data_IF_307406923360
#
_entry.id   IF_307406923360
#
_cell.length_a   1.000
_cell.length_b   1.000
_cell.length_c   1.000
_cell.angle_alpha   90.00
_cell.angle_beta   90.00
_cell.angle_gamma   90.00
#
_symmetry.space_group_name_H-M   'P 1'
#
loop_
_entity.id
_entity.type
_entity.pdbx_description
1 polymer ?
2 non-polymer ?
3 water ?
#
# COMPACT_ATOMS: atom_id res chain seq x y z
N UNK A 1 10.55 18.73 -22.07
CA UNK A 1 9.15 18.23 -22.09
C UNK A 1 8.20 19.36 -21.68
N UNK A 2 7.14 19.55 -22.45
CA UNK A 2 5.89 20.14 -21.94
C UNK A 2 4.77 19.25 -22.40
N UNK A 3 4.08 18.65 -21.45
CA UNK A 3 3.11 17.59 -21.72
C UNK A 3 1.84 17.97 -20.97
N UNK A 4 0.71 17.94 -21.65
CA UNK A 4 -0.57 18.17 -21.02
C UNK A 4 -1.29 16.84 -20.95
N UNK A 5 -1.70 16.44 -19.76
CA UNK A 5 -2.60 15.29 -19.59
C UNK A 5 -4.00 15.80 -19.20
N UNK A 6 -4.86 14.87 -18.80
CA UNK A 6 -6.20 15.20 -18.32
C UNK A 6 -6.24 16.13 -17.09
N UNK A 7 -5.56 15.74 -16.01
CA UNK A 7 -5.61 16.47 -14.75
C UNK A 7 -4.28 17.15 -14.39
N UNK A 8 -3.23 16.90 -15.17
CA UNK A 8 -1.89 17.39 -14.82
C UNK A 8 -1.10 17.77 -16.04
N UNK A 9 -0.04 18.53 -15.80
CA UNK A 9 0.93 18.83 -16.83
C UNK A 9 2.32 18.51 -16.31
N UNK A 10 3.24 18.30 -17.25
CA UNK A 10 4.63 18.07 -16.93
C UNK A 10 5.41 19.17 -17.63
N UNK A 11 6.32 19.78 -16.90
CA UNK A 11 7.14 20.85 -17.48
C UNK A 11 8.55 20.73 -16.89
N UNK A 12 9.46 21.60 -17.32
CA UNK A 12 10.79 21.65 -16.69
C UNK A 12 10.73 22.46 -15.38
N UNK A 13 11.67 22.20 -14.49
CA UNK A 13 11.74 22.83 -13.17
C UNK A 13 12.04 24.32 -13.30
N UNK A 14 11.44 25.12 -12.43
CA UNK A 14 11.93 26.46 -12.10
C UNK A 14 12.50 26.37 -10.69
N UNK A 15 13.46 27.22 -10.37
CA UNK A 15 14.10 27.14 -9.07
C UNK A 15 13.12 27.22 -7.91
N UNK A 16 12.09 28.05 -8.02
CA UNK A 16 11.17 28.15 -6.91
C UNK A 16 10.35 26.88 -6.66
N UNK A 17 10.42 25.91 -7.56
CA UNK A 17 9.82 24.61 -7.26
C UNK A 17 10.47 23.86 -6.10
N UNK A 18 11.69 24.20 -5.69
CA UNK A 18 12.44 23.37 -4.75
C UNK A 18 11.71 23.11 -3.42
N UNK A 19 11.01 24.09 -2.89
CA UNK A 19 10.31 23.91 -1.61
C UNK A 19 9.22 22.85 -1.67
N UNK A 20 8.44 22.84 -2.74
CA UNK A 20 7.39 21.83 -2.96
C UNK A 20 8.02 20.44 -3.17
N UNK A 21 9.15 20.40 -3.86
CA UNK A 21 9.85 19.12 -4.01
C UNK A 21 10.38 18.62 -2.67
N UNK A 22 10.93 19.54 -1.88
CA UNK A 22 11.49 19.18 -0.59
C UNK A 22 10.48 18.53 0.36
N UNK A 23 9.21 18.87 0.21
CA UNK A 23 8.16 18.31 1.04
C UNK A 23 8.19 16.77 1.00
N UNK A 24 8.56 16.20 -0.15
CA UNK A 24 8.65 14.73 -0.28
C UNK A 24 10.08 14.18 -0.33
N UNK A 25 11.03 14.92 -0.87
CA UNK A 25 12.41 14.43 -0.89
C UNK A 25 13.07 14.38 0.51
N UNK A 26 12.50 15.11 1.47
CA UNK A 26 12.93 15.03 2.87
C UNK A 26 12.22 13.92 3.65
N UNK A 27 11.29 13.23 3.01
CA UNK A 27 10.44 12.24 3.68
C UNK A 27 11.09 10.87 3.54
N UNK A 28 11.36 10.22 4.67
CA UNK A 28 12.19 9.01 4.63
C UNK A 28 11.40 7.81 4.12
N UNK A 29 10.08 7.82 4.27
CA UNK A 29 9.25 6.81 3.66
C UNK A 29 9.26 6.97 2.15
N UNK A 30 9.16 8.21 1.66
CA UNK A 30 9.21 8.47 0.21
C UNK A 30 10.53 8.00 -0.42
N UNK A 31 11.64 8.27 0.25
CA UNK A 31 12.97 8.05 -0.32
C UNK A 31 13.62 6.71 0.10
N UNK A 32 12.84 5.83 0.70
CA UNK A 32 13.27 4.47 1.11
C UNK A 32 14.01 3.71 -0.02
N UNK A 33 13.47 3.72 -1.23
CA UNK A 33 14.08 2.99 -2.34
C UNK A 33 14.91 3.84 -3.25
N UNK A 34 15.08 5.08 -2.91
CA UNK A 34 15.86 5.96 -3.72
C UNK A 34 17.28 5.84 -3.19
N UNK A 35 18.24 5.61 -4.06
CA UNK A 35 19.60 5.42 -3.60
C UNK A 35 20.08 6.49 -2.60
N UNK A 36 19.91 7.77 -2.88
CA UNK A 36 20.37 8.82 -1.94
C UNK A 36 19.76 8.74 -0.52
N UNK A 37 18.56 8.21 -0.41
CA UNK A 37 17.82 8.36 0.82
C UNK A 37 17.46 9.83 0.90
N UNK A 38 17.15 10.28 2.11
CA UNK A 38 16.55 11.59 2.30
C UNK A 38 17.47 12.72 1.91
N UNK A 39 16.89 13.75 1.28
CA UNK A 39 17.59 14.97 0.89
C UNK A 39 17.56 15.99 2.03
N UNK A 40 18.67 16.70 2.21
CA UNK A 40 18.70 17.95 2.98
C UNK A 40 18.12 19.06 2.09
N UNK A 41 17.86 20.22 2.65
CA UNK A 41 17.41 21.36 1.87
C UNK A 41 18.42 21.71 0.77
N UNK A 42 19.71 21.70 1.10
CA UNK A 42 20.75 21.93 0.08
C UNK A 42 20.70 20.86 -1.03
N UNK A 43 20.44 19.61 -0.67
CA UNK A 43 20.33 18.51 -1.64
C UNK A 43 19.20 18.79 -2.62
N UNK A 44 18.04 19.15 -2.09
CA UNK A 44 16.91 19.46 -2.95
C UNK A 44 17.19 20.65 -3.87
N UNK A 45 17.72 21.75 -3.33
CA UNK A 45 18.09 22.90 -4.18
C UNK A 45 19.07 22.51 -5.30
N UNK A 46 20.06 21.70 -4.95
CA UNK A 46 21.04 21.22 -5.91
C UNK A 46 20.35 20.40 -7.01
N UNK A 47 19.47 19.50 -6.60
CA UNK A 47 18.71 18.64 -7.51
C UNK A 47 17.90 19.47 -8.51
N UNK A 48 17.13 20.43 -7.99
CA UNK A 48 16.30 21.27 -8.88
C UNK A 48 17.16 22.07 -9.83
N UNK A 49 18.22 22.69 -9.31
CA UNK A 49 19.12 23.46 -10.13
C UNK A 49 19.73 22.62 -11.24
N UNK A 50 20.19 21.43 -10.88
CA UNK A 50 20.84 20.55 -11.85
C UNK A 50 19.91 20.14 -13.00
N UNK A 51 18.60 20.06 -12.70
CA UNK A 51 17.61 19.62 -13.69
C UNK A 51 16.84 20.75 -14.39
N UNK A 52 17.42 21.94 -14.37
CA UNK A 52 16.83 23.07 -15.10
C UNK A 52 17.35 23.16 -16.54
N UNK A 53 18.51 22.58 -16.82
CA UNK A 53 19.11 22.62 -18.18
C UNK A 53 18.13 22.62 -19.36
N UNK A 56 18.29 18.64 -18.18
CA UNK A 56 17.12 18.18 -17.44
C UNK A 56 16.91 16.66 -17.59
N UNK A 57 16.85 15.94 -16.47
CA UNK A 57 16.47 14.53 -16.45
C UNK A 57 15.28 14.20 -15.52
N UNK A 58 14.75 15.23 -14.88
CA UNK A 58 13.68 15.13 -13.92
C UNK A 58 12.74 16.30 -14.20
N UNK A 59 11.42 16.05 -14.12
CA UNK A 59 10.42 17.01 -14.58
C UNK A 59 9.23 17.03 -13.63
N UNK A 60 8.93 18.23 -13.06
CA UNK A 60 7.81 18.31 -12.12
C UNK A 60 6.48 18.05 -12.78
N UNK A 61 5.57 17.50 -11.98
CA UNK A 61 4.23 17.16 -12.36
C UNK A 61 3.34 18.15 -11.58
N UNK A 62 2.56 18.93 -12.32
CA UNK A 62 1.77 20.03 -11.77
C UNK A 62 0.30 19.73 -11.99
N UNK A 63 -0.49 19.76 -10.91
CA UNK A 63 -1.95 19.62 -10.98
C UNK A 63 -2.52 20.86 -11.66
N UNK A 64 -3.23 20.65 -12.77
CA UNK A 64 -3.86 21.75 -13.51
C UNK A 64 -5.01 22.35 -12.69
N UNK A 65 -5.04 23.68 -12.62
CA UNK A 65 -6.13 24.36 -11.91
C UNK A 65 -5.77 24.64 -10.47
N UNK A 66 -5.55 23.58 -9.67
CA UNK A 66 -5.00 23.75 -8.32
C UNK A 66 -3.59 24.33 -8.37
N UNK A 67 -2.88 24.14 -9.49
CA UNK A 67 -1.51 24.61 -9.66
C UNK A 67 -0.57 24.19 -8.50
N UNK A 68 -0.59 22.89 -8.19
CA UNK A 68 0.17 22.30 -7.08
C UNK A 68 1.17 21.32 -7.70
N UNK A 69 2.43 21.39 -7.28
CA UNK A 69 3.47 20.40 -7.66
C UNK A 69 3.31 19.19 -6.76
N UNK A 70 2.97 18.05 -7.34
CA UNK A 70 2.66 16.87 -6.60
C UNK A 70 3.74 15.79 -6.72
N UNK A 71 4.71 16.00 -7.60
CA UNK A 71 5.79 15.04 -7.75
C UNK A 71 6.64 15.35 -8.96
N UNK A 72 7.54 14.43 -9.28
CA UNK A 72 8.29 14.56 -10.52
C UNK A 72 8.46 13.21 -11.24
N UNK A 73 8.60 13.33 -12.55
CA UNK A 73 8.92 12.22 -13.43
C UNK A 73 10.42 12.25 -13.76
N UNK A 74 11.02 11.07 -13.63
CA UNK A 74 12.39 10.83 -14.06
C UNK A 74 12.33 10.34 -15.50
N UNK A 75 13.06 10.99 -16.40
CA UNK A 75 13.07 10.58 -17.82
C UNK A 75 14.38 11.01 -18.50
N UNK A 76 15.21 10.03 -18.87
CA UNK A 76 16.54 10.31 -19.43
C UNK A 76 17.08 9.16 -20.27
N UNK A 77 18.05 9.49 -21.10
CA UNK A 77 18.75 8.47 -21.89
C UNK A 77 19.31 7.34 -21.03
N UNK A 78 19.16 6.11 -21.55
CA UNK A 78 19.57 4.89 -20.89
C UNK A 78 20.56 4.12 -21.75
N UNK A 79 20.21 3.85 -22.99
CA UNK A 79 21.10 3.15 -23.93
C UNK A 79 21.05 3.90 -25.25
N UNK A 80 22.15 4.59 -25.56
CA UNK A 80 22.22 5.50 -26.69
C UNK A 80 21.14 6.55 -26.56
N UNK A 81 20.64 7.02 -27.69
CA UNK A 81 19.55 7.99 -27.74
C UNK A 81 18.20 7.29 -28.03
N UNK A 82 18.21 5.97 -28.21
CA UNK A 82 17.01 5.29 -28.69
C UNK A 82 16.21 4.66 -27.54
N UNK A 83 16.85 4.50 -26.38
CA UNK A 83 16.25 3.82 -25.24
C UNK A 83 16.43 4.69 -24.01
N UNK A 84 15.31 4.99 -23.35
CA UNK A 84 15.26 5.87 -22.18
C UNK A 84 14.82 5.05 -20.97
N UNK A 85 15.08 5.61 -19.79
CA UNK A 85 14.62 5.09 -18.53
C UNK A 85 13.64 6.11 -17.91
N UNK A 86 12.58 5.57 -17.31
CA UNK A 86 11.52 6.37 -16.67
C UNK A 86 11.40 5.94 -15.19
N UNK A 87 10.96 6.90 -14.38
CA UNK A 87 10.72 6.73 -12.97
C UNK A 87 9.86 7.86 -12.46
N UNK A 88 9.66 7.90 -11.15
CA UNK A 88 8.65 8.78 -10.56
C UNK A 88 8.86 8.87 -9.07
N UNK A 89 8.69 10.06 -8.50
CA UNK A 89 8.71 10.28 -7.05
C UNK A 89 7.62 11.32 -6.76
N UNK A 90 6.68 10.96 -5.89
CA UNK A 90 5.50 11.77 -5.65
C UNK A 90 5.33 12.04 -4.16
N UNK A 91 4.58 13.10 -3.89
CA UNK A 91 4.22 13.54 -2.57
C UNK A 91 3.12 12.64 -2.03
N UNK A 92 3.35 12.01 -0.87
CA UNK A 92 2.39 11.08 -0.27
C UNK A 92 0.99 11.68 -0.04
N UNK A 93 0.90 13.00 0.11
CA UNK A 93 -0.44 13.63 0.18
C UNK A 93 -1.29 13.30 -1.03
N UNK A 94 -0.65 12.97 -2.14
CA UNK A 94 -1.37 12.79 -3.40
C UNK A 94 -1.31 11.37 -3.96
N UNK A 95 -0.88 10.42 -3.16
CA UNK A 95 -0.82 9.01 -3.56
C UNK A 95 -2.21 8.41 -3.85
N UNK A 96 -2.20 7.38 -4.67
CA UNK A 96 -3.34 6.52 -4.90
C UNK A 96 -4.53 7.25 -5.49
N UNK A 97 -4.24 8.30 -6.27
CA UNK A 97 -5.23 8.97 -7.09
C UNK A 97 -4.95 8.81 -8.58
N UNK A 98 -3.91 8.04 -8.94
CA UNK A 98 -3.63 7.83 -10.35
C UNK A 98 -2.73 8.86 -10.99
N UNK A 99 -2.15 9.74 -10.20
CA UNK A 99 -1.33 10.81 -10.75
C UNK A 99 -0.05 10.27 -11.39
N UNK A 100 0.66 9.38 -10.69
CA UNK A 100 1.93 8.85 -11.23
C UNK A 100 1.64 8.15 -12.54
N UNK A 101 0.61 7.31 -12.57
CA UNK A 101 0.32 6.55 -13.79
C UNK A 101 -0.09 7.47 -14.93
N UNK A 102 -0.89 8.49 -14.62
CA UNK A 102 -1.32 9.46 -15.64
C UNK A 102 -0.12 10.20 -16.20
N UNK A 103 0.79 10.66 -15.32
CA UNK A 103 1.97 11.39 -15.76
C UNK A 103 2.90 10.50 -16.56
N UNK A 104 3.08 9.26 -16.10
CA UNK A 104 4.03 8.34 -16.73
C UNK A 104 3.48 7.88 -18.07
N UNK A 105 2.17 7.65 -18.17
CA UNK A 105 1.53 7.32 -19.46
C UNK A 105 1.78 8.42 -20.50
N UNK A 106 1.55 9.65 -20.07
CA UNK A 106 1.78 10.83 -20.90
C UNK A 106 3.22 10.98 -21.34
N UNK A 107 4.17 10.67 -20.45
CA UNK A 107 5.59 10.70 -20.79
C UNK A 107 5.95 9.65 -21.84
N UNK A 108 5.46 8.41 -21.68
CA UNK A 108 5.70 7.37 -22.69
C UNK A 108 5.22 7.83 -24.06
N UNK A 109 4.01 8.38 -24.09
CA UNK A 109 3.41 8.86 -25.34
C UNK A 109 4.27 9.91 -26.02
N UNK A 110 4.72 10.87 -25.23
CA UNK A 110 5.66 11.90 -25.69
C UNK A 110 6.96 11.29 -26.20
N UNK A 111 7.53 10.35 -25.43
CA UNK A 111 8.77 9.67 -25.83
C UNK A 111 8.65 8.97 -27.18
N UNK A 112 7.55 8.25 -27.39
CA UNK A 112 7.40 7.44 -28.59
C UNK A 112 6.92 8.24 -29.79
N UNK A 113 5.92 9.10 -29.56
CA UNK A 113 5.27 9.85 -30.64
C UNK A 113 6.10 11.05 -31.05
N UNK A 114 6.58 11.80 -30.07
CA UNK A 114 7.27 13.05 -30.37
C UNK A 114 8.79 12.92 -30.44
N UNK A 115 9.39 12.13 -29.55
CA UNK A 115 10.83 11.90 -29.54
C UNK A 115 11.24 10.70 -30.38
N UNK A 116 10.28 9.92 -30.84
CA UNK A 116 10.52 8.81 -31.75
C UNK A 116 11.52 7.80 -31.15
N UNK A 117 11.40 7.57 -29.85
CA UNK A 117 12.21 6.57 -29.16
C UNK A 117 11.79 5.14 -29.55
N UNK A 118 12.72 4.19 -29.38
CA UNK A 118 12.44 2.79 -29.64
C UNK A 118 11.91 2.03 -28.44
N UNK A 119 12.42 2.37 -27.27
CA UNK A 119 12.16 1.59 -26.08
C UNK A 119 12.31 2.38 -24.79
N UNK A 120 11.50 2.10 -23.77
CA UNK A 120 11.60 2.78 -22.48
C UNK A 120 11.58 1.69 -21.39
N UNK A 121 12.48 1.82 -20.42
CA UNK A 121 12.62 0.83 -19.37
C UNK A 121 12.45 1.50 -18.03
N UNK A 122 12.22 0.68 -17.02
CA UNK A 122 12.12 1.11 -15.64
C UNK A 122 12.55 -0.05 -14.73
N UNK A 123 13.03 0.29 -13.54
CA UNK A 123 13.41 -0.73 -12.57
C UNK A 123 12.85 -0.39 -11.21
N UNK A 124 12.68 -1.41 -10.40
CA UNK A 124 12.36 -1.19 -8.99
C UNK A 124 12.58 -2.44 -8.16
N UNK A 125 12.59 -2.26 -6.85
CA UNK A 125 12.64 -3.38 -5.92
C UNK A 125 11.29 -4.10 -5.90
N UNK A 126 11.31 -5.44 -5.82
CA UNK A 126 10.05 -6.22 -5.77
C UNK A 126 9.14 -5.86 -4.60
N UNK A 127 9.75 -5.35 -3.53
CA UNK A 127 9.04 -4.90 -2.34
C UNK A 127 8.27 -3.60 -2.60
N UNK A 128 8.61 -2.88 -3.69
CA UNK A 128 8.03 -1.57 -3.96
C UNK A 128 6.79 -1.69 -4.82
N UNK A 129 5.73 -2.21 -4.19
CA UNK A 129 4.53 -2.61 -4.91
C UNK A 129 3.90 -1.49 -5.73
N UNK A 130 3.75 -0.28 -5.16
CA UNK A 130 3.10 0.74 -5.98
C UNK A 130 3.90 1.12 -7.22
N UNK A 131 5.23 1.01 -7.14
CA UNK A 131 6.07 1.36 -8.28
C UNK A 131 5.86 0.39 -9.44
N UNK A 132 5.93 -0.91 -9.18
CA UNK A 132 5.72 -1.84 -10.30
C UNK A 132 4.29 -1.87 -10.75
N UNK A 133 3.34 -1.49 -9.86
CA UNK A 133 1.97 -1.33 -10.33
C UNK A 133 1.81 -0.20 -11.33
N UNK A 134 2.49 0.91 -11.12
CA UNK A 134 2.48 1.96 -12.15
C UNK A 134 3.02 1.39 -13.48
N UNK A 135 4.13 0.65 -13.40
CA UNK A 135 4.74 0.11 -14.61
C UNK A 135 3.75 -0.74 -15.39
N UNK A 136 3.03 -1.60 -14.67
CA UNK A 136 2.06 -2.49 -15.30
C UNK A 136 0.89 -1.70 -15.89
N UNK A 137 0.38 -0.76 -15.13
CA UNK A 137 -0.79 0.05 -15.54
C UNK A 137 -0.55 0.80 -16.83
N UNK A 138 0.69 1.26 -17.04
CA UNK A 138 1.00 2.03 -18.22
C UNK A 138 1.45 1.16 -19.41
N UNK A 139 1.44 -0.16 -19.24
CA UNK A 139 1.65 -1.06 -20.38
C UNK A 139 3.02 -1.71 -20.46
N UNK A 140 3.84 -1.52 -19.44
CA UNK A 140 5.18 -2.11 -19.42
C UNK A 140 5.11 -3.60 -19.05
N UNK A 141 6.08 -4.35 -19.59
CA UNK A 141 6.19 -5.76 -19.37
C UNK A 141 7.37 -6.05 -18.45
N UNK A 142 7.19 -6.94 -17.48
CA UNK A 142 8.32 -7.40 -16.65
C UNK A 142 9.22 -8.33 -17.51
N UNK A 143 10.43 -7.87 -17.78
CA UNK A 143 11.41 -8.62 -18.60
C UNK A 143 12.51 -9.30 -17.76
N UNK A 144 12.71 -8.80 -16.56
CA UNK A 144 13.76 -9.32 -15.70
C UNK A 144 13.51 -9.26 -14.21
N UNK A 145 14.15 -10.19 -13.51
CA UNK A 145 14.11 -10.24 -12.04
C UNK A 145 15.53 -10.61 -11.60
N UNK A 146 16.28 -9.61 -11.18
CA UNK A 146 17.70 -9.76 -10.90
C UNK A 146 17.87 -9.89 -9.39
N UNK A 147 18.55 -10.95 -8.97
CA UNK A 147 18.71 -11.29 -7.55
C UNK A 147 20.01 -10.64 -7.00
N UNK A 148 19.86 -9.88 -5.92
CA UNK A 148 21.00 -9.31 -5.17
C UNK A 148 21.99 -8.58 -6.03
N UNK A 149 21.49 -7.67 -6.86
CA UNK A 149 22.33 -7.03 -7.84
C UNK A 149 22.70 -5.61 -7.47
N UNK A 150 21.95 -4.99 -6.55
CA UNK A 150 22.11 -3.57 -6.25
C UNK A 150 22.75 -3.37 -4.88
N UNK A 151 23.90 -2.64 -4.83
CA UNK A 151 24.51 -2.39 -3.54
C UNK A 151 23.88 -1.14 -2.94
N UNK A 152 23.31 -1.32 -1.76
CA UNK A 152 22.63 -0.27 -1.00
C UNK A 152 23.23 -0.35 0.39
N UNK A 153 24.12 0.59 0.69
CA UNK A 153 25.02 0.49 1.81
C UNK A 153 25.93 -0.69 1.54
N UNK A 154 26.06 -1.53 2.54
CA UNK A 154 26.62 -2.84 2.41
C UNK A 154 25.53 -3.91 2.38
N UNK A 155 24.40 -3.59 1.77
CA UNK A 155 23.37 -4.60 1.50
C UNK A 155 23.15 -4.71 -0.01
N UNK A 156 22.62 -5.87 -0.44
CA UNK A 156 22.27 -6.17 -1.84
C UNK A 156 20.74 -6.35 -2.07
N UNK A 157 20.16 -5.50 -2.89
CA UNK A 157 18.75 -5.57 -3.19
C UNK A 157 18.50 -6.25 -4.55
N UNK A 158 17.31 -6.80 -4.68
CA UNK A 158 16.81 -7.40 -5.92
C UNK A 158 16.27 -6.25 -6.79
N UNK A 159 16.05 -6.51 -8.07
CA UNK A 159 15.49 -5.52 -8.95
C UNK A 159 14.57 -6.19 -9.94
N UNK A 160 13.37 -5.65 -10.13
CA UNK A 160 12.56 -5.98 -11.31
C UNK A 160 12.90 -5.02 -12.43
N UNK A 161 12.90 -5.51 -13.65
CA UNK A 161 13.15 -4.73 -14.82
C UNK A 161 11.95 -4.83 -15.77
N UNK A 162 11.38 -3.68 -16.07
CA UNK A 162 10.24 -3.56 -16.97
C UNK A 162 10.61 -2.80 -18.23
N UNK A 163 9.90 -3.08 -19.33
CA UNK A 163 10.16 -2.40 -20.59
C UNK A 163 8.89 -2.27 -21.41
N UNK A 164 8.90 -1.24 -22.26
CA UNK A 164 7.86 -1.08 -23.29
C UNK A 164 8.50 -0.63 -24.58
N UNK A 165 7.97 -1.18 -25.67
CA UNK A 165 8.46 -0.90 -27.01
C UNK A 165 7.54 0.05 -27.79
N UNK A 166 8.14 0.73 -28.76
CA UNK A 166 7.43 1.65 -29.69
C UNK A 166 6.19 1.00 -30.33
N UNK A 167 6.26 -0.30 -30.61
CA UNK A 167 5.15 -0.98 -31.29
C UNK A 167 3.93 -1.20 -30.38
N UNK A 168 4.13 -1.13 -29.07
CA UNK A 168 3.10 -1.47 -28.10
C UNK A 168 2.30 -0.23 -27.67
N UNK B 1 -2.92 -8.07 -1.21
CA UNK B 1 -4.27 -7.43 -1.11
C UNK B 1 -4.06 -5.95 -0.80
N UNK B 2 -4.82 -5.08 -1.47
CA UNK B 2 -4.77 -3.66 -1.19
C UNK B 2 -6.16 -3.10 -1.39
N UNK B 3 -6.69 -2.44 -0.36
CA UNK B 3 -8.03 -1.93 -0.38
C UNK B 3 -8.02 -0.50 0.09
N UNK B 4 -8.66 0.39 -0.67
CA UNK B 4 -8.80 1.76 -0.21
C UNK B 4 -10.26 1.97 0.19
N UNK B 5 -10.47 2.39 1.43
CA UNK B 5 -11.79 2.68 1.97
C UNK B 5 -11.95 4.18 2.03
N UNK B 6 -12.60 4.71 3.05
CA UNK B 6 -12.94 6.13 3.07
C UNK B 6 -11.89 6.93 3.85
N UNK B 7 -11.67 6.55 5.10
CA UNK B 7 -10.64 7.16 5.97
C UNK B 7 -9.37 6.31 6.04
N UNK B 8 -9.45 5.07 5.58
CA UNK B 8 -8.38 4.12 5.77
C UNK B 8 -8.09 3.28 4.54
N UNK B 9 -6.94 2.63 4.57
CA UNK B 9 -6.61 1.61 3.60
C UNK B 9 -6.14 0.35 4.31
N UNK B 10 -6.16 -0.75 3.58
CA UNK B 10 -5.74 -2.05 4.08
C UNK B 10 -4.70 -2.54 3.12
N UNK B 11 -3.54 -2.90 3.66
CA UNK B 11 -2.43 -3.32 2.81
C UNK B 11 -1.69 -4.46 3.48
N UNK B 12 -0.69 -4.98 2.78
CA UNK B 12 0.14 -6.00 3.38
C UNK B 12 1.13 -5.36 4.33
N UNK B 13 1.51 -6.12 5.35
CA UNK B 13 2.49 -5.69 6.33
C UNK B 13 3.84 -5.32 5.72
N UNK B 14 4.47 -4.35 6.36
CA UNK B 14 5.88 -3.99 6.15
C UNK B 14 6.54 -4.12 7.53
N UNK B 15 7.82 -4.48 7.58
CA UNK B 15 8.42 -4.75 8.89
C UNK B 15 8.32 -3.64 9.93
N UNK B 16 8.48 -2.38 9.49
CA UNK B 16 8.35 -1.18 10.33
C UNK B 16 7.00 -1.06 11.07
N UNK B 17 5.99 -1.75 10.55
CA UNK B 17 4.66 -1.77 11.17
C UNK B 17 4.62 -2.36 12.57
N UNK B 18 5.62 -3.17 12.92
CA UNK B 18 5.52 -3.94 14.15
C UNK B 18 5.34 -3.07 15.39
N UNK B 19 5.95 -1.88 15.44
CA UNK B 19 5.88 -1.04 16.64
C UNK B 19 4.47 -0.58 16.97
N UNK B 20 3.75 -0.15 15.93
CA UNK B 20 2.38 0.27 16.07
C UNK B 20 1.43 -0.91 16.40
N UNK B 21 1.70 -2.07 15.82
CA UNK B 21 0.96 -3.30 16.17
C UNK B 21 1.16 -3.63 17.64
N UNK B 22 2.40 -3.54 18.09
CA UNK B 22 2.73 -3.87 19.47
C UNK B 22 2.01 -3.02 20.47
N UNK B 23 1.64 -1.79 20.12
CA UNK B 23 0.82 -0.96 21.01
C UNK B 23 -0.43 -1.68 21.52
N UNK B 24 -1.04 -2.50 20.67
CA UNK B 24 -2.22 -3.25 21.09
C UNK B 24 -2.03 -4.74 21.29
N UNK B 25 -1.09 -5.39 20.62
CA UNK B 25 -0.88 -6.81 20.83
C UNK B 25 -0.18 -7.07 22.20
N UNK B 26 0.40 -6.05 22.81
CA UNK B 26 0.96 -6.14 24.18
C UNK B 26 -0.10 -5.86 25.26
N UNK B 27 -1.34 -5.59 24.85
CA UNK B 27 -2.40 -5.16 25.76
C UNK B 27 -3.28 -6.37 26.14
N UNK B 28 -3.23 -6.77 27.41
CA UNK B 28 -4.02 -7.93 27.86
C UNK B 28 -5.53 -7.79 27.69
N UNK B 29 -6.07 -6.57 27.74
CA UNK B 29 -7.50 -6.37 27.47
C UNK B 29 -7.82 -6.62 25.99
N UNK B 30 -6.97 -6.11 25.11
CA UNK B 30 -7.17 -6.28 23.66
C UNK B 30 -7.04 -7.74 23.25
N UNK B 31 -6.08 -8.41 23.86
CA UNK B 31 -5.74 -9.78 23.51
C UNK B 31 -6.48 -10.85 24.32
N UNK B 32 -7.48 -10.45 25.10
CA UNK B 32 -8.21 -11.35 26.02
C UNK B 32 -8.76 -12.62 25.36
N UNK B 33 -9.22 -12.52 24.11
CA UNK B 33 -9.83 -13.67 23.45
C UNK B 33 -8.90 -14.34 22.44
N UNK B 34 -7.66 -13.90 22.35
CA UNK B 34 -6.72 -14.49 21.36
C UNK B 34 -6.00 -15.61 22.09
N UNK B 35 -6.08 -16.85 21.60
CA UNK B 35 -5.51 -18.04 22.28
C UNK B 35 -4.01 -17.95 22.58
N UNK B 36 -3.27 -17.31 21.67
CA UNK B 36 -1.83 -17.06 21.90
C UNK B 36 -1.56 -16.12 23.06
N UNK B 37 -2.54 -15.27 23.38
CA UNK B 37 -2.40 -14.33 24.49
C UNK B 37 -1.54 -13.13 24.11
N UNK B 38 -1.12 -12.37 25.11
CA UNK B 38 -0.35 -11.13 24.87
C UNK B 38 1.00 -11.43 24.25
N UNK B 39 1.45 -10.49 23.41
CA UNK B 39 2.70 -10.63 22.69
C UNK B 39 3.82 -9.86 23.39
N UNK B 40 5.01 -10.45 23.41
CA UNK B 40 6.24 -9.69 23.70
C UNK B 40 6.64 -8.97 22.45
N UNK B 41 7.68 -8.14 22.50
CA UNK B 41 8.10 -7.43 21.29
C UNK B 41 8.54 -8.42 20.23
N UNK B 42 9.29 -9.45 20.65
CA UNK B 42 9.69 -10.50 19.73
C UNK B 42 8.51 -11.19 19.05
N UNK B 43 7.49 -11.51 19.84
CA UNK B 43 6.25 -12.12 19.29
C UNK B 43 5.64 -11.26 18.17
N UNK B 44 5.60 -9.94 18.40
CA UNK B 44 4.97 -9.02 17.44
C UNK B 44 5.79 -8.94 16.15
N UNK B 45 7.12 -8.88 16.28
CA UNK B 45 7.98 -8.95 15.10
C UNK B 45 7.79 -10.24 14.29
N UNK B 46 7.73 -11.38 14.96
CA UNK B 46 7.49 -12.66 14.31
C UNK B 46 6.13 -12.72 13.60
N UNK B 47 5.12 -12.17 14.27
CA UNK B 47 3.78 -12.03 13.71
C UNK B 47 3.82 -11.23 12.42
N UNK B 48 4.39 -10.03 12.47
CA UNK B 48 4.52 -9.18 11.29
C UNK B 48 5.30 -9.91 10.20
N UNK B 49 6.45 -10.45 10.56
CA UNK B 49 7.30 -11.15 9.59
C UNK B 49 6.59 -12.33 8.87
N UNK B 50 5.86 -13.13 9.63
CA UNK B 50 5.11 -14.26 9.08
C UNK B 50 4.01 -13.80 8.10
N UNK B 51 3.49 -12.59 8.29
CA UNK B 51 2.39 -12.11 7.45
C UNK B 51 2.83 -11.19 6.31
N UNK B 52 4.12 -11.20 6.02
CA UNK B 52 4.65 -10.53 4.83
C UNK B 52 4.85 -11.55 3.72
N UNK B 55 1.77 -16.42 2.26
CA UNK B 55 0.75 -17.02 3.12
C UNK B 55 0.16 -16.05 4.17
N UNK B 56 0.20 -14.75 3.87
CA UNK B 56 -0.39 -13.72 4.74
C UNK B 56 -1.89 -13.90 5.01
N UNK B 57 -2.24 -13.76 6.28
CA UNK B 57 -3.63 -13.85 6.72
C UNK B 57 -4.07 -12.64 7.55
N UNK B 58 -3.17 -11.68 7.76
CA UNK B 58 -3.41 -10.52 8.58
C UNK B 58 -2.83 -9.32 7.83
N UNK B 59 -3.57 -8.21 7.83
CA UNK B 59 -3.35 -7.07 6.94
C UNK B 59 -3.57 -5.78 7.73
N UNK B 60 -2.52 -4.94 7.87
CA UNK B 60 -2.70 -3.73 8.65
C UNK B 60 -3.66 -2.75 8.04
N UNK B 61 -4.34 -2.02 8.92
CA UNK B 61 -5.29 -0.98 8.61
C UNK B 61 -4.61 0.40 8.94
N UNK B 62 -4.54 1.25 7.93
CA UNK B 62 -3.76 2.49 7.97
C UNK B 62 -4.69 3.67 7.73
N UNK B 63 -4.61 4.65 8.62
CA UNK B 63 -5.32 5.90 8.49
C UNK B 63 -4.65 6.71 7.37
N UNK B 64 -5.42 7.05 6.35
CA UNK B 64 -4.93 7.76 5.19
C UNK B 64 -4.63 9.20 5.64
N UNK B 65 -3.54 9.76 5.19
CA UNK B 65 -3.24 11.14 5.57
C UNK B 65 -2.31 11.15 6.74
N UNK B 66 -2.77 10.72 7.93
CA UNK B 66 -1.86 10.64 9.10
C UNK B 66 -0.87 9.47 8.93
N UNK B 67 -1.24 8.50 8.11
CA UNK B 67 -0.40 7.33 7.84
C UNK B 67 -0.06 6.58 9.14
N UNK B 68 -1.05 6.41 9.99
CA UNK B 68 -0.88 5.73 11.26
C UNK B 68 -1.60 4.36 11.21
N UNK B 69 -0.96 3.35 11.79
CA UNK B 69 -1.53 1.99 11.83
C UNK B 69 -2.46 1.92 13.04
N UNK B 70 -3.72 1.58 12.81
CA UNK B 70 -4.75 1.58 13.85
C UNK B 70 -5.26 0.19 14.24
N UNK B 71 -4.84 -0.81 13.50
CA UNK B 71 -5.22 -2.21 13.73
C UNK B 71 -4.88 -3.08 12.56
N UNK B 72 -5.42 -4.29 12.57
CA UNK B 72 -5.27 -5.19 11.47
C UNK B 72 -6.52 -6.03 11.21
N UNK B 73 -6.70 -6.40 9.95
CA UNK B 73 -7.77 -7.29 9.48
C UNK B 73 -7.22 -8.69 9.37
N UNK B 74 -7.99 -9.67 9.85
CA UNK B 74 -7.71 -11.08 9.65
C UNK B 74 -8.59 -11.56 8.52
N UNK B 75 -8.01 -12.21 7.52
CA UNK B 75 -8.79 -12.62 6.35
C UNK B 75 -8.12 -13.82 5.71
N UNK B 76 -8.78 -14.96 5.71
CA UNK B 76 -8.19 -16.18 5.17
C UNK B 76 -9.22 -17.23 4.78
N UNK B 77 -8.77 -18.19 3.96
CA UNK B 77 -9.62 -19.29 3.53
C UNK B 77 -10.18 -20.03 4.72
N UNK B 78 -11.44 -20.41 4.62
CA UNK B 78 -12.08 -21.13 5.69
C UNK B 78 -12.66 -22.48 5.24
N UNK B 79 -13.37 -22.49 4.13
CA UNK B 79 -13.99 -23.71 3.59
C UNK B 79 -13.82 -23.67 2.09
N UNK B 80 -13.01 -24.56 1.55
CA UNK B 80 -12.60 -24.48 0.14
C UNK B 80 -11.92 -23.16 -0.16
N UNK B 81 -12.06 -22.68 -1.37
CA UNK B 81 -11.51 -21.38 -1.73
C UNK B 81 -12.63 -20.37 -1.94
N UNK B 82 -13.86 -20.81 -1.70
CA UNK B 82 -15.08 -20.03 -1.90
C UNK B 82 -15.63 -19.36 -0.63
N UNK B 83 -15.16 -19.80 0.53
CA UNK B 83 -15.65 -19.30 1.82
C UNK B 83 -14.45 -18.89 2.65
N UNK B 84 -14.43 -17.61 3.02
CA UNK B 84 -13.37 -17.05 3.87
C UNK B 84 -13.89 -16.69 5.26
N UNK B 85 -12.93 -16.52 6.18
CA UNK B 85 -13.18 -16.07 7.55
C UNK B 85 -12.55 -14.68 7.69
N UNK B 86 -13.31 -13.79 8.32
CA UNK B 86 -12.83 -12.44 8.65
C UNK B 86 -12.78 -12.22 10.17
N UNK B 87 -11.82 -11.40 10.59
CA UNK B 87 -11.72 -10.93 11.96
C UNK B 87 -10.87 -9.67 11.99
N UNK B 88 -10.56 -9.17 13.18
CA UNK B 88 -9.85 -7.90 13.30
C UNK B 88 -9.36 -7.74 14.74
N UNK B 89 -8.31 -6.94 14.87
CA UNK B 89 -7.84 -6.50 16.14
C UNK B 89 -7.45 -5.02 15.97
N UNK B 90 -7.99 -4.15 16.81
CA UNK B 90 -7.72 -2.72 16.73
C UNK B 90 -7.13 -2.16 17.99
N UNK B 91 -6.40 -1.08 17.81
CA UNK B 91 -5.88 -0.28 18.91
C UNK B 91 -7.06 0.40 19.63
N UNK B 92 -7.20 0.13 20.92
CA UNK B 92 -8.34 0.66 21.67
C UNK B 92 -8.37 2.17 21.77
N UNK B 93 -7.25 2.83 21.49
CA UNK B 93 -7.19 4.30 21.36
C UNK B 93 -8.29 4.83 20.47
N UNK B 94 -8.63 4.07 19.43
CA UNK B 94 -9.52 4.56 18.37
C UNK B 94 -10.91 3.99 18.51
N UNK B 95 -11.22 3.46 19.70
CA UNK B 95 -12.45 2.74 19.91
C UNK B 95 -13.69 3.48 19.36
N UNK B 96 -13.80 4.76 19.66
CA UNK B 96 -15.00 5.54 19.31
C UNK B 96 -15.10 5.95 17.81
N UNK B 97 -14.04 5.69 17.04
CA UNK B 97 -13.95 6.17 15.64
C UNK B 97 -14.62 5.27 14.61
N UNK B 98 -15.01 4.05 14.98
CA UNK B 98 -15.65 3.16 14.03
C UNK B 98 -14.76 2.70 12.90
N UNK B 99 -13.46 2.57 13.15
CA UNK B 99 -12.58 2.07 12.09
C UNK B 99 -12.78 0.58 11.75
N UNK B 100 -13.12 -0.24 12.74
CA UNK B 100 -13.31 -1.68 12.52
C UNK B 100 -14.40 -1.94 11.51
N UNK B 101 -15.56 -1.31 11.70
CA UNK B 101 -16.67 -1.51 10.79
C UNK B 101 -16.34 -1.00 9.39
N UNK B 102 -15.66 0.14 9.29
CA UNK B 102 -15.27 0.65 7.99
C UNK B 102 -14.36 -0.36 7.26
N UNK B 103 -13.30 -0.78 7.96
CA UNK B 103 -12.32 -1.71 7.38
C UNK B 103 -12.95 -3.07 7.03
N UNK B 104 -13.78 -3.59 7.95
CA UNK B 104 -14.41 -4.89 7.74
C UNK B 104 -15.37 -4.83 6.55
N UNK B 105 -16.15 -3.77 6.50
CA UNK B 105 -17.06 -3.60 5.37
C UNK B 105 -16.32 -3.56 4.01
N UNK B 106 -15.19 -2.84 3.98
CA UNK B 106 -14.39 -2.73 2.76
C UNK B 106 -13.72 -4.06 2.38
N UNK B 107 -13.41 -4.86 3.38
CA UNK B 107 -12.90 -6.22 3.17
C UNK B 107 -14.00 -7.13 2.62
N UNK B 108 -15.22 -7.05 3.14
CA UNK B 108 -16.35 -7.80 2.55
C UNK B 108 -16.51 -7.41 1.07
N UNK B 109 -16.47 -6.12 0.79
CA UNK B 109 -16.63 -5.63 -0.60
C UNK B 109 -15.56 -6.22 -1.52
N UNK B 110 -14.32 -6.16 -1.08
CA UNK B 110 -13.20 -6.76 -1.84
C UNK B 110 -13.39 -8.27 -2.04
N UNK B 111 -13.73 -8.97 -0.96
CA UNK B 111 -13.93 -10.42 -1.06
C UNK B 111 -14.99 -10.80 -2.08
N UNK B 112 -16.10 -10.10 -2.07
CA UNK B 112 -17.21 -10.47 -2.93
C UNK B 112 -17.00 -9.95 -4.35
N UNK B 113 -16.64 -8.67 -4.47
CA UNK B 113 -16.60 -7.98 -5.77
C UNK B 113 -15.37 -8.40 -6.55
N UNK B 114 -14.23 -8.37 -5.88
CA UNK B 114 -12.97 -8.58 -6.55
C UNK B 114 -12.54 -10.06 -6.52
N UNK B 115 -12.67 -10.73 -5.37
CA UNK B 115 -12.21 -12.12 -5.24
C UNK B 115 -13.30 -13.14 -5.62
N UNK B 116 -14.52 -12.67 -5.82
CA UNK B 116 -15.69 -13.46 -6.23
C UNK B 116 -15.97 -14.63 -5.29
N UNK B 117 -15.79 -14.37 -3.99
CA UNK B 117 -16.20 -15.32 -2.96
C UNK B 117 -17.71 -15.49 -2.86
N UNK B 118 -18.10 -16.64 -2.33
CA UNK B 118 -19.49 -16.95 -2.14
C UNK B 118 -20.01 -16.47 -0.78
N UNK B 119 -19.15 -16.58 0.23
CA UNK B 119 -19.57 -16.45 1.61
C UNK B 119 -18.37 -16.06 2.49
N UNK B 120 -18.65 -15.25 3.51
CA UNK B 120 -17.66 -14.87 4.50
C UNK B 120 -18.26 -15.06 5.88
N UNK B 121 -17.49 -15.68 6.77
CA UNK B 121 -17.93 -15.97 8.14
C UNK B 121 -17.04 -15.28 9.17
N UNK B 122 -17.55 -15.09 10.38
CA UNK B 122 -16.75 -14.64 11.52
C UNK B 122 -17.27 -15.27 12.80
N UNK B 123 -16.42 -15.31 13.83
CA UNK B 123 -16.83 -15.86 15.11
C UNK B 123 -16.36 -14.92 16.20
N UNK B 124 -17.01 -15.00 17.35
CA UNK B 124 -16.54 -14.32 18.54
C UNK B 124 -17.16 -14.92 19.77
N UNK B 125 -16.60 -14.57 20.92
CA UNK B 125 -17.20 -14.99 22.18
C UNK B 125 -18.41 -14.11 22.49
N UNK B 126 -19.48 -14.70 23.05
CA UNK B 126 -20.66 -13.88 23.37
C UNK B 126 -20.35 -12.66 24.25
N UNK B 127 -19.30 -12.76 25.05
CA UNK B 127 -18.86 -11.66 25.93
C UNK B 127 -18.20 -10.50 25.17
N UNK B 128 -17.79 -10.75 23.93
CA UNK B 128 -17.11 -9.74 23.12
C UNK B 128 -18.12 -8.87 22.34
N UNK B 129 -18.90 -8.07 23.08
CA UNK B 129 -19.93 -7.21 22.52
C UNK B 129 -19.50 -6.32 21.38
N UNK B 130 -18.34 -5.64 21.50
CA UNK B 130 -17.99 -4.77 20.37
C UNK B 130 -17.79 -5.56 19.07
N UNK B 131 -17.32 -6.80 19.18
CA UNK B 131 -17.02 -7.59 17.98
C UNK B 131 -18.30 -7.93 17.22
N UNK B 132 -19.26 -8.53 17.92
CA UNK B 132 -20.49 -8.91 17.19
C UNK B 132 -21.32 -7.70 16.83
N UNK B 133 -21.17 -6.60 17.56
CA UNK B 133 -21.84 -5.39 17.12
C UNK B 133 -21.31 -4.88 15.75
N UNK B 134 -20.00 -4.96 15.53
CA UNK B 134 -19.45 -4.64 14.21
C UNK B 134 -20.01 -5.62 13.17
N UNK B 135 -20.02 -6.91 13.52
CA UNK B 135 -20.51 -7.92 12.59
C UNK B 135 -21.93 -7.62 12.15
N UNK B 136 -22.77 -7.20 13.09
CA UNK B 136 -24.16 -6.92 12.77
C UNK B 136 -24.27 -5.63 11.93
N UNK B 137 -23.47 -4.65 12.28
CA UNK B 137 -23.47 -3.35 11.60
C UNK B 137 -23.11 -3.49 10.11
N UNK B 138 -22.19 -4.39 9.77
CA UNK B 138 -21.76 -4.61 8.38
C UNK B 138 -22.61 -5.64 7.59
N UNK B 139 -23.69 -6.11 8.22
CA UNK B 139 -24.69 -6.91 7.54
C UNK B 139 -24.60 -8.41 7.76
N UNK B 140 -23.72 -8.86 8.66
CA UNK B 140 -23.59 -10.30 8.90
C UNK B 140 -24.76 -10.80 9.76
N UNK B 141 -25.17 -12.03 9.51
CA UNK B 141 -26.24 -12.66 10.28
C UNK B 141 -25.71 -13.66 11.32
N UNK B 142 -26.26 -13.67 12.54
CA UNK B 142 -25.85 -14.71 13.51
C UNK B 142 -26.49 -16.03 13.11
N UNK B 143 -25.68 -17.00 12.69
CA UNK B 143 -26.24 -18.30 12.24
C UNK B 143 -26.09 -19.40 13.28
N UNK B 144 -25.17 -19.21 14.22
CA UNK B 144 -24.93 -20.20 15.26
C UNK B 144 -24.52 -19.63 16.62
N UNK B 145 -24.84 -20.41 17.65
CA UNK B 145 -24.41 -20.16 19.02
C UNK B 145 -24.00 -21.51 19.57
N UNK B 146 -22.69 -21.76 19.60
CA UNK B 146 -22.14 -23.05 19.95
C UNK B 146 -21.64 -23.00 21.39
N UNK B 147 -22.11 -23.93 22.19
CA UNK B 147 -21.84 -23.87 23.63
C UNK B 147 -20.66 -24.75 24.00
N UNK B 148 -19.74 -24.17 24.74
CA UNK B 148 -18.61 -24.90 25.32
C UNK B 148 -17.88 -25.66 24.24
N UNK B 149 -17.58 -24.98 23.15
CA UNK B 149 -17.03 -25.67 21.98
C UNK B 149 -15.53 -25.53 21.80
N UNK B 150 -14.97 -24.49 22.40
CA UNK B 150 -13.57 -24.08 22.20
C UNK B 150 -12.77 -24.26 23.50
N UNK B 151 -11.72 -25.10 23.48
CA UNK B 151 -10.95 -25.24 24.71
C UNK B 151 -10.03 -24.02 24.83
N UNK B 152 -10.09 -23.36 25.98
CA UNK B 152 -9.23 -22.21 26.27
C UNK B 152 -8.65 -22.42 27.65
N UNK B 153 -7.38 -22.79 27.69
CA UNK B 153 -6.76 -23.22 28.95
C UNK B 153 -7.52 -24.30 29.69
N UNK B 154 -7.97 -23.97 30.90
CA UNK B 154 -8.68 -24.92 31.74
C UNK B 154 -10.19 -24.80 31.60
N UNK B 155 -10.66 -24.09 30.57
CA UNK B 155 -12.06 -23.79 30.41
C UNK B 155 -12.54 -24.13 29.00
N UNK B 156 -13.86 -24.14 28.82
CA UNK B 156 -14.47 -24.28 27.47
C UNK B 156 -15.19 -22.98 27.20
N UNK B 157 -14.97 -22.39 26.04
CA UNK B 157 -15.67 -21.18 25.69
C UNK B 157 -16.73 -21.41 24.64
N UNK B 158 -17.71 -20.52 24.65
CA UNK B 158 -18.80 -20.51 23.66
C UNK B 158 -18.38 -19.66 22.46
N UNK B 159 -19.14 -19.78 21.39
CA UNK B 159 -18.89 -19.06 20.15
C UNK B 159 -20.19 -18.65 19.47
N UNK B 160 -20.31 -17.36 19.13
CA UNK B 160 -21.28 -16.93 18.12
C UNK B 160 -20.63 -17.06 16.76
N UNK B 161 -21.41 -17.47 15.77
CA UNK B 161 -20.94 -17.65 14.40
C UNK B 161 -21.81 -16.77 13.51
N UNK B 162 -21.16 -15.89 12.75
CA UNK B 162 -21.83 -14.95 11.84
C UNK B 162 -21.49 -15.27 10.39
N UNK B 163 -22.42 -14.98 9.47
CA UNK B 163 -22.13 -15.17 8.05
C UNK B 163 -22.79 -14.09 7.20
N UNK B 164 -22.23 -13.90 6.01
CA UNK B 164 -22.82 -13.05 4.99
C UNK B 164 -22.49 -13.69 3.64
N UNK B 165 -23.47 -13.70 2.75
CA UNK B 165 -23.35 -14.27 1.41
C UNK B 165 -23.14 -13.16 0.39
N UNK B 166 -22.48 -13.49 -0.71
CA UNK B 166 -22.27 -12.53 -1.78
C UNK B 166 -23.58 -11.94 -2.29
N UNK B 167 -24.63 -12.76 -2.32
CA UNK B 167 -25.96 -12.34 -2.82
C UNK B 167 -26.64 -11.27 -1.97
N UNK B 168 -26.17 -11.06 -0.73
CA UNK B 168 -26.76 -10.10 0.20
C UNK B 168 -26.26 -8.69 -0.05
X LIG C 1 0.10 -2.61 -2.11
X LIG C 1 -0.45 -2.94 -3.32
X LIG C 1 -0.80 -1.96 -4.21
X LIG C 1 -0.58 -0.66 -3.87
X LIG C 1 -0.02 -0.31 -2.65
X LIG C 1 0.34 -1.31 -1.76
X LIG C 1 0.90 -1.01 -0.58
X LIG C 1 0.06 1.04 -2.61
X LIG C 1 -0.44 1.54 -3.75
X LIG C 1 -0.84 0.51 -4.55
X LIG C 1 -1.31 0.53 -5.93
X LIG C 1 -2.55 1.41 -6.14
X LIG C 1 -3.76 0.73 -5.81
X LIG C 1 -2.40 1.71 -7.62
X LIG C 1 -2.91 0.63 -8.39
X LIG C 1 -4.43 0.56 -8.95
X LIG C 1 -4.56 -0.50 -9.99
X LIG C 1 -5.32 0.30 -7.76
X LIG C 1 -4.72 1.91 -9.56
X LIG C 1 -0.88 1.81 -7.82
X LIG C 1 -0.30 1.06 -6.79
X LIG C 1 -0.36 3.24 -7.72
X LIG C 1 -0.82 3.92 -8.88
X LIG C 1 -0.89 5.52 -8.90
X LIG C 1 -2.07 5.98 -8.07
X LIG C 1 -0.93 5.99 -10.31
X LIG C 1 0.52 5.92 -8.24
X LIG C 1 0.79 7.11 -7.19
X LIG C 1 0.29 8.41 -7.79
X LIG C 1 0.21 6.73 -5.83
X LIG C 1 2.41 7.07 -7.14
X LIG C 1 4.57 6.16 -6.67
X LIG C 1 3.15 5.87 -7.15
X LIG C 1 5.08 7.31 -7.56
X LIG C 1 5.32 4.84 -6.86
X LIG C 1 4.54 6.58 -5.17
X LIG C 1 4.14 5.51 -4.33
X LIG C 1 5.87 7.03 -4.66
X LIG C 1 6.33 8.29 -4.95
X LIG C 1 6.66 6.17 -4.01
X LIG C 1 7.88 6.62 -3.35
X LIG C 1 9.02 6.89 -4.32
X LIG C 1 9.42 5.63 -5.08
X LIG C 1 9.68 4.54 -4.53
X LIG C 1 9.48 5.78 -6.40
X LIG C 1 9.72 4.63 -7.29
X LIG C 1 11.18 4.23 -7.41
X LIG C 1 11.36 2.94 -8.69
#
# INVERSE_FOLDING_TARGET
>A
MFIKAERLLIRKFEFKDWEAVHEYTSDSDVMKYIPEGVFTEEDTRNFVNKNMGENAKNFPVILIGENILVGHIVFHKYFGEHTYEIGWVFNPKYFNKGYASEAAQATLKYGFKEMKLHRIIATCQPENTPSYRVMEKIGMRREGYFKKCIPHGNEWWDEYYYAILEEE
>B
MFIKAERLLIRKFEFKDWEAVHEYTSDSDVMKYIPEGVFTEEDTRNFVNKNMGENAKNFPVILIGENILVGHIVFHKYFGEHTYEIGWVFNPKYFNKGYASEAAQATLKYGFKEMKLHRIIATCQPENTPSYRVMEKIGMRREGYFKKCIPHGNEWWDEYYYAILEEE
>C hetero
1 COA N1A C2A N3A C4A C5A C6A N6A N7A C8A N9A C1B C2B O2B C3B O3B P3B O7A O8A O9A C4B O4B C5B O5B P1A O1A O2A O3A P2A O4A O5A O6A CBP CCP CDP CEP CAP OAP C9P O9P N8P C7P C6P C5P O5P N4P C3P C2P S1P
#
